data_IF_876044418933
#
_entry.id   IF_876044418933
#
_cell.length_a   1.000
_cell.length_b   1.000
_cell.length_c   1.000
_cell.angle_alpha   90.00
_cell.angle_beta   90.00
_cell.angle_gamma   90.00
#
_symmetry.space_group_name_H-M   'P 1'
#
loop_
_entity.id
_entity.type
_entity.pdbx_description
1 polymer ?
#
# COMPACT_ATOMS: atom_id res chain seq x y z
N UNK A 1 -24.16 -20.26 15.52
CA UNK A 1 -23.40 -18.80 15.28
C UNK A 1 -22.47 -19.07 14.59
N UNK A 2 -22.70 -18.72 13.21
CA UNK A 2 -21.69 -18.70 12.09
C UNK A 2 -21.11 -17.66 12.06
N UNK A 3 -19.63 -17.71 12.46
CA UNK A 3 -18.16 -16.87 11.99
C UNK A 3 -18.22 -16.28 10.76
N UNK A 4 -18.56 -15.21 10.57
CA UNK A 4 -18.03 -14.42 9.18
C UNK A 4 -17.31 -14.70 8.87
N UNK A 5 -16.65 -15.00 7.82
CA UNK A 5 -15.17 -15.79 7.18
C UNK A 5 -14.68 -13.97 7.29
N UNK A 6 -13.97 -13.89 8.19
CA UNK A 6 -12.92 -12.28 8.06
C UNK A 6 -12.04 -12.37 6.70
N UNK A 7 -12.38 -11.22 5.98
CA UNK A 7 -11.64 -10.67 5.08
C UNK A 7 -10.27 -11.15 5.17
N UNK A 8 -9.59 -11.12 4.42
CA UNK A 8 -8.30 -11.61 3.90
C UNK A 8 -7.54 -10.36 4.59
N UNK A 9 -6.32 -10.33 5.76
CA UNK A 9 -5.57 -9.30 5.95
C UNK A 9 -4.49 -8.87 5.27
N UNK A 10 -4.00 -7.59 4.84
CA UNK A 10 -2.53 -7.61 4.01
C UNK A 10 -1.56 -7.56 5.46
N UNK A 11 -0.52 -8.17 4.39
CA UNK A 11 1.39 -8.20 5.92
C UNK A 11 1.21 -6.83 5.82
N UNK A 12 1.29 -6.06 5.16
CA UNK A 12 1.53 -4.57 5.10
C UNK A 12 0.38 -3.87 4.54
N UNK A 13 0.02 -3.07 4.91
CA UNK A 13 -0.78 -1.65 4.74
C UNK A 13 0.34 -0.07 4.52
N UNK A 14 0.19 0.60 3.31
CA UNK A 14 1.16 1.70 3.09
C UNK A 14 0.03 2.66 3.05
N UNK A 15 0.03 4.02 3.91
CA UNK A 15 -0.98 5.21 3.97
C UNK A 15 0.18 6.08 3.35
N UNK A 16 -0.53 6.68 2.24
CA UNK A 16 0.26 7.40 1.39
C UNK A 16 1.29 7.13 0.17
N UNK A 17 0.44 7.43 -0.94
CA UNK A 17 1.08 6.84 -2.48
C UNK A 17 2.00 8.16 -2.95
N UNK A 18 2.96 8.63 -2.12
CA UNK A 18 4.09 9.69 -2.20
C UNK A 18 5.05 8.68 -2.48
N UNK A 19 6.54 10.10 -2.52
CA UNK A 19 7.43 8.66 -2.97
C UNK A 19 7.87 8.08 -1.94
N UNK A 20 7.92 8.45 -0.44
CA UNK A 20 7.83 8.07 0.39
C UNK A 20 7.60 6.11 0.64
N UNK A 21 6.22 6.16 0.39
CA UNK A 21 5.43 5.13 0.25
C UNK A 21 5.07 4.43 -0.52
N UNK A 22 5.47 4.89 -1.48
CA UNK A 22 5.95 4.02 -3.19
C UNK A 22 7.28 3.44 -2.59
N UNK A 23 8.40 3.57 -1.90
CA UNK A 23 9.53 3.93 -2.00
C UNK A 23 9.74 2.46 -0.82
N UNK A 24 8.71 2.74 0.44
CA UNK A 24 8.68 1.52 1.08
C UNK A 24 8.07 0.36 0.66
N UNK A 25 7.06 0.65 -0.57
CA UNK A 25 6.23 -0.35 -0.48
C UNK A 25 7.34 -1.26 -1.60
N UNK A 26 8.27 -0.69 -2.50
CA UNK A 26 8.95 -1.36 -3.56
C UNK A 26 9.93 -2.33 -2.50
N UNK A 27 10.50 -1.66 -1.55
CA UNK A 27 11.61 -2.49 -0.45
C UNK A 27 10.88 -3.82 -0.15
N UNK A 28 9.34 -3.50 0.82
CA UNK A 28 9.31 -4.24 1.23
C UNK A 28 9.16 -5.51 0.46
N UNK A 29 8.30 -5.25 -0.96
CA UNK A 29 8.08 -6.41 -1.66
C UNK A 29 9.65 -7.23 -2.13
N UNK A 30 10.61 -6.27 -2.11
CA UNK A 30 11.50 -6.95 -3.16
C UNK A 30 12.55 -7.48 -1.63
N UNK A 31 11.80 -7.54 -0.26
CA UNK A 31 12.59 -8.48 1.00
C UNK A 31 11.48 -9.22 1.14
N UNK A 32 10.41 -9.49 0.30
CA UNK A 32 9.80 -10.93 0.89
C UNK A 32 8.84 -10.90 1.52
N UNK A 33 8.16 -8.99 1.57
CA UNK A 33 6.61 -9.03 2.02
C UNK A 33 5.63 -8.97 0.93
N UNK A 34 4.76 -10.29 0.86
CA UNK A 34 4.30 -10.94 -0.02
C UNK A 34 2.81 -10.37 -0.89
N UNK A 35 1.95 -9.25 0.40
CA UNK A 35 1.07 -8.94 0.32
C UNK A 35 1.03 -7.49 1.16
N UNK A 36 1.23 -6.40 -0.29
CA UNK A 36 1.52 -4.97 0.23
C UNK A 36 0.54 -4.23 -0.44
N UNK A 37 -0.23 -3.60 0.25
CA UNK A 37 -1.39 -2.08 -0.55
C UNK A 37 -0.78 -0.93 0.00
N UNK A 38 -1.07 -0.52 -1.03
CA UNK A 38 -1.10 1.40 -0.67
C UNK A 38 -2.19 2.12 -0.60
N UNK A 39 -2.46 2.60 0.27
CA UNK A 39 -4.15 3.54 0.16
C UNK A 39 -3.32 5.34 0.02
N UNK A 40 -3.96 5.61 -0.87
CA UNK A 40 -3.70 6.87 -1.74
C UNK A 40 -5.12 7.77 -1.49
N UNK A 41 -5.45 8.93 -0.71
CA UNK A 41 -5.75 9.76 -1.22
C UNK A 41 -6.32 10.60 -2.17
N UNK A 42 -5.65 11.07 -2.98
CA UNK A 42 -5.28 11.54 -4.83
C UNK A 42 -6.07 10.20 -5.22
N UNK A 43 -6.55 11.37 -6.58
CA UNK A 43 -6.79 9.83 -7.53
C UNK A 43 -5.95 9.17 -8.80
N UNK A 44 -4.35 9.76 -7.98
CA UNK A 44 -3.34 9.40 -8.59
C UNK A 44 -1.85 9.29 -7.84
N UNK A 45 -0.67 8.31 -7.39
CA UNK A 45 0.58 8.69 -6.80
C UNK A 45 1.35 9.64 -7.26
N UNK A 46 1.92 9.59 -6.57
CA UNK A 46 3.31 10.35 -6.67
C UNK A 46 3.88 11.80 -5.60
N UNK A 47 2.31 11.83 -4.72
CA UNK A 47 2.49 12.93 -3.59
C UNK A 47 2.94 14.16 -4.09
N UNK A 48 3.90 14.95 -4.10
CA UNK A 48 4.28 16.18 -4.29
C UNK A 48 5.03 16.17 -5.56
N UNK A 49 5.39 15.01 -5.86
CA UNK A 49 6.61 14.65 -7.55
C UNK A 49 5.57 14.88 -8.56
N UNK A 50 4.97 15.92 -8.94
CA UNK A 50 3.79 16.06 -9.89
C UNK A 50 4.36 16.23 -11.14
N UNK A 51 4.19 15.60 -12.64
CA UNK A 51 3.90 16.36 -13.91
C UNK A 51 2.84 16.18 -14.02
N UNK A 52 2.66 17.83 -14.87
CA UNK A 52 1.38 18.00 -15.54
C UNK A 52 0.94 16.73 -17.09
#
# INVERSE_FOLDING_TARGET
MTMAAREPVHDLVVCGGGISGLALAHLAGTRGVSDVVVLEGAPRPGGKIQTE
#
